data_IF_647971834543
#
_entry.id   IF_647971834543
#
_cell.length_a   1.000
_cell.length_b   1.000
_cell.length_c   1.000
_cell.angle_alpha   90.00
_cell.angle_beta   90.00
_cell.angle_gamma   90.00
#
_symmetry.space_group_name_H-M   'P 1'
#
loop_
_entity.id
_entity.type
_entity.pdbx_description
1 polymer ?
#
# COMPACT_ATOMS: atom_id res chain seq x y z
N UNK A 1 25.40 32.93 9.39
CA UNK A 1 24.39 33.78 9.43
C UNK A 1 22.92 33.55 9.59
N UNK A 2 21.66 33.83 10.86
CA UNK A 2 20.97 33.41 10.81
C UNK A 2 19.44 33.19 9.44
N UNK A 3 20.02 34.18 8.83
CA UNK A 3 19.09 34.41 7.62
C UNK A 3 19.99 32.67 6.36
N UNK A 4 21.38 32.66 6.33
CA UNK A 4 21.72 31.46 5.31
C UNK A 4 20.83 30.26 6.17
N UNK A 5 20.79 30.05 7.24
CA UNK A 5 19.96 28.55 8.19
C UNK A 5 18.74 28.53 7.73
N UNK A 6 17.89 29.59 7.99
CA UNK A 6 16.54 29.85 7.73
C UNK A 6 16.14 29.15 5.70
N UNK A 7 17.11 30.02 4.68
CA UNK A 7 17.45 29.07 3.68
C UNK A 7 17.45 27.80 3.62
N UNK A 8 18.01 26.80 3.93
CA UNK A 8 18.43 25.66 4.32
C UNK A 8 17.58 24.56 4.91
N UNK A 9 16.26 25.39 5.08
CA UNK A 9 15.46 24.37 5.81
C UNK A 9 13.97 24.66 5.09
N UNK A 10 13.88 25.43 3.69
CA UNK A 10 12.64 25.10 3.15
C UNK A 10 12.33 24.02 2.05
N UNK A 11 11.12 24.01 2.27
CA UNK A 11 10.59 22.91 1.62
C UNK A 11 9.44 23.31 0.41
N UNK A 12 9.66 23.12 -0.90
CA UNK A 12 8.94 23.57 -1.69
C UNK A 12 7.88 22.46 -2.11
N UNK A 13 6.91 22.62 -2.05
CA UNK A 13 5.35 21.76 -2.80
C UNK A 13 5.06 22.39 -3.66
N UNK A 14 5.46 21.52 -4.82
CA UNK A 14 4.55 22.54 -6.37
C UNK A 14 3.68 21.67 -6.69
N UNK A 15 2.54 21.92 -7.37
CA UNK A 15 1.36 21.29 -8.15
C UNK A 15 1.44 21.41 -9.38
N UNK A 16 0.82 20.29 -10.39
CA UNK A 16 0.93 20.38 -11.72
C UNK A 16 -0.85 19.86 -12.04
N UNK A 17 -1.07 20.42 -12.88
CA UNK A 17 -2.67 19.58 -13.15
C UNK A 17 -2.45 19.05 -15.24
N UNK A 18 -2.14 18.61 -15.27
CA UNK A 18 -1.82 17.72 -16.83
C UNK A 18 -3.27 17.81 -16.91
N UNK A 19 -3.41 18.05 -18.47
CA UNK A 19 -4.56 17.74 -19.06
C UNK A 19 -5.05 16.45 -19.47
N UNK A 20 -6.05 16.21 -19.15
CA UNK A 20 -6.62 14.91 -19.22
C UNK A 20 -5.57 14.07 -17.70
N UNK A 21 -4.98 14.14 -17.22
CA UNK A 21 -4.26 13.40 -16.26
C UNK A 21 -2.92 13.08 -16.94
N UNK A 22 -2.78 13.10 -17.99
CA UNK A 22 -1.50 12.84 -18.50
C UNK A 22 -0.49 13.05 -17.95
N UNK A 23 0.17 12.10 -16.88
CA UNK A 23 1.36 12.25 -15.99
C UNK A 23 2.90 12.14 -16.80
N UNK A 24 2.40 11.98 -18.63
CA UNK A 24 3.86 11.92 -19.35
C UNK A 24 4.07 13.41 -20.29
N UNK A 25 3.43 14.18 -20.45
CA UNK A 25 3.05 15.44 -20.91
C UNK A 25 4.41 16.38 -20.57
N UNK A 26 4.74 17.15 -21.46
CA UNK A 26 6.47 17.46 -20.87
C UNK A 26 6.33 18.87 -20.09
N UNK A 27 5.68 19.13 -19.52
CA UNK A 27 5.77 20.03 -18.19
C UNK A 27 5.93 19.09 -17.04
N UNK A 28 4.68 18.07 -16.67
CA UNK A 28 5.10 17.44 -15.95
C UNK A 28 6.33 16.31 -15.77
N UNK A 29 6.62 15.96 -17.02
CA UNK A 29 7.89 15.33 -17.03
C UNK A 29 9.07 16.41 -16.71
N UNK A 30 8.96 17.33 -17.02
CA UNK A 30 10.41 18.04 -16.44
C UNK A 30 10.28 18.56 -14.93
N UNK A 31 8.92 18.45 -14.60
CA UNK A 31 9.12 18.84 -13.19
C UNK A 31 9.22 17.61 -12.41
N UNK A 32 9.06 16.10 -12.93
CA UNK A 32 9.34 15.09 -12.02
C UNK A 32 11.22 15.22 -11.90
N UNK A 33 11.50 15.82 -12.93
CA UNK A 33 13.44 15.47 -12.92
C UNK A 33 13.73 16.36 -11.89
N UNK A 34 13.14 17.44 -11.31
CA UNK A 34 14.19 18.16 -10.56
C UNK A 34 13.03 18.01 -9.03
N UNK A 35 12.12 17.05 -8.93
CA UNK A 35 10.97 17.09 -7.84
C UNK A 35 12.14 15.50 -7.51
N UNK A 36 12.41 15.56 -5.99
CA UNK A 36 12.27 14.25 -5.13
C UNK A 36 11.59 13.53 -4.72
N UNK A 37 10.48 13.70 -4.77
CA UNK A 37 9.45 13.30 -3.94
C UNK A 37 8.41 13.74 -5.33
N UNK A 38 7.16 13.29 -5.40
CA UNK A 38 6.09 12.60 -6.43
C UNK A 38 4.65 11.79 -6.13
N UNK A 39 3.39 12.45 -6.34
CA UNK A 39 2.68 11.97 -5.09
C UNK A 39 2.00 12.51 -6.56
N UNK A 40 1.57 11.44 -7.47
CA UNK A 40 0.51 11.20 -8.62
C UNK A 40 -1.17 11.18 -7.70
N UNK A 41 -1.56 11.99 -8.37
CA UNK A 41 -3.16 11.84 -7.69
C UNK A 41 -3.52 11.34 -9.28
N UNK A 42 -4.71 10.07 -8.74
CA UNK A 42 -5.23 9.26 -9.56
C UNK A 42 -6.96 9.45 -9.25
N UNK A 43 -7.67 9.63 -10.67
CA UNK A 43 -9.12 10.10 -10.54
C UNK A 43 -9.70 8.60 -10.50
N UNK A 44 -9.24 7.05 -11.00
CA UNK A 44 -9.88 6.45 -10.54
C UNK A 44 -10.02 5.70 -9.20
N UNK A 45 -8.62 6.17 -8.55
CA UNK A 45 -9.10 5.99 -7.11
C UNK A 45 -9.68 6.70 -6.21
N UNK A 46 -10.23 7.85 -7.26
CA UNK A 46 -10.75 8.82 -6.55
C UNK A 46 -12.15 8.45 -6.25
N UNK A 47 -12.51 7.90 -7.77
CA UNK A 47 -13.57 7.82 -7.74
C UNK A 47 -13.96 6.37 -7.62
N UNK A 48 -13.38 5.36 -7.04
CA UNK A 48 -13.78 3.99 -6.25
C UNK A 48 -13.83 4.42 -4.72
N UNK A 49 -13.83 5.85 -4.52
CA UNK A 49 -13.38 6.03 -2.65
C UNK A 49 -11.96 5.55 -1.98
N UNK A 50 -10.86 5.65 -2.65
CA UNK A 50 -9.98 4.81 -2.39
C UNK A 50 -9.00 6.21 -1.67
N UNK A 51 -9.20 6.57 -0.52
CA UNK A 51 -8.51 8.05 -0.35
C UNK A 51 -6.96 7.61 0.56
N UNK A 52 -6.26 8.10 0.58
CA UNK A 52 -5.32 9.14 -0.29
C UNK A 52 -5.65 8.65 -1.49
N UNK A 53 -5.89 9.32 -2.66
CA UNK A 53 -5.87 9.24 -4.05
C UNK A 53 -4.65 9.16 -4.77
N UNK A 54 -3.53 9.00 -3.89
CA UNK A 54 -2.23 8.56 -5.01
C UNK A 54 -2.12 7.57 -5.39
N UNK A 55 -1.53 7.48 -6.06
CA UNK A 55 -0.85 6.15 -7.21
C UNK A 55 0.71 5.65 -6.73
N UNK A 56 0.55 4.40 -6.17
CA UNK A 56 1.61 4.29 -5.18
C UNK A 56 2.57 3.59 -6.49
N UNK A 57 1.99 3.14 -8.04
CA UNK A 57 2.77 2.81 -8.92
C UNK A 57 4.07 3.89 -9.22
N UNK A 58 3.31 5.09 -9.88
CA UNK A 58 3.49 6.18 -10.36
C UNK A 58 4.38 7.37 -9.70
N UNK A 59 4.04 6.85 -7.81
CA UNK A 59 4.48 7.93 -7.40
C UNK A 59 5.98 7.51 -6.87
N UNK A 60 6.80 8.26 -6.45
CA UNK A 60 8.27 8.11 -5.86
C UNK A 60 9.12 9.05 -5.08
N UNK A 61 9.62 8.64 -4.06
CA UNK A 61 9.81 9.70 -3.13
C UNK A 61 11.97 9.12 -3.53
N UNK A 62 12.70 9.52 -3.31
CA UNK A 62 14.00 9.41 -3.64
C UNK A 62 14.98 9.59 -2.67
N UNK A 63 14.42 9.48 -1.45
CA UNK A 63 14.61 9.48 -0.16
C UNK A 63 15.22 8.43 0.59
N UNK A 64 14.49 7.37 0.01
CA UNK A 64 14.66 6.12 0.58
C UNK A 64 16.40 5.66 -0.26
N UNK A 65 16.37 6.85 -1.08
CA UNK A 65 18.07 6.05 -1.75
C UNK A 65 18.83 7.15 -1.02
N UNK A 66 19.08 7.52 -0.01
CA UNK A 66 19.71 8.43 0.81
C UNK A 66 20.46 7.17 2.22
N UNK A 67 21.65 7.01 2.17
CA UNK A 67 22.78 6.57 3.09
C UNK A 67 21.60 6.73 4.33
N UNK A 68 21.35 8.17 4.48
CA UNK A 68 21.58 8.40 6.18
C UNK A 68 20.13 8.03 6.23
N UNK A 69 18.83 7.79 5.18
CA UNK A 69 17.80 7.39 5.36
C UNK A 69 17.56 5.62 5.71
N UNK A 70 18.74 4.99 5.14
CA UNK A 70 18.74 3.58 5.14
C UNK A 70 19.36 3.59 6.43
N UNK A 71 20.18 4.14 7.10
CA UNK A 71 20.92 4.23 8.05
C UNK A 71 19.88 4.16 9.56
N UNK A 72 18.87 5.03 9.49
CA UNK A 72 17.76 5.64 10.52
C UNK A 72 16.70 4.39 10.18
N UNK A 73 16.38 3.99 9.42
CA UNK A 73 15.66 2.80 8.93
C UNK A 73 15.90 2.11 9.62
N UNK A 74 17.71 1.06 9.51
CA UNK A 74 18.09 0.15 10.26
C UNK A 74 18.17 0.53 11.83
N UNK A 75 18.31 1.84 12.13
CA UNK A 75 18.42 2.16 13.88
C UNK A 75 17.08 1.87 14.41
N UNK A 76 16.51 2.38 13.99
CA UNK A 76 14.55 2.42 14.58
C UNK A 76 13.93 1.73 14.26
N UNK A 77 14.19 1.17 13.00
CA UNK A 77 13.04 0.13 12.52
C UNK A 77 13.47 -1.58 12.31
N UNK A 78 14.07 -1.91 11.45
CA UNK A 78 15.12 -2.99 11.19
C UNK A 78 15.49 -2.60 9.65
N UNK A 79 16.27 -3.81 9.28
CA UNK A 79 17.12 -4.36 8.14
C UNK A 79 16.42 -4.59 6.99
N UNK A 80 15.01 -5.15 6.85
CA UNK A 80 14.55 -5.75 6.00
C UNK A 80 13.50 -4.46 5.92
N UNK A 81 12.93 -3.84 6.17
CA UNK A 81 12.12 -2.50 6.13
C UNK A 81 11.66 -2.04 4.75
N UNK A 82 12.77 -1.96 3.85
CA UNK A 82 13.12 -1.30 2.67
C UNK A 82 12.69 -2.45 1.62
N UNK A 83 13.71 -3.12 1.69
CA UNK A 83 13.35 -4.42 0.94
C UNK A 83 11.89 -4.87 0.88
N UNK A 84 11.52 -5.34 2.27
CA UNK A 84 9.75 -4.92 2.41
C UNK A 84 8.55 -4.38 1.17
N UNK A 85 8.76 -3.12 1.75
CA UNK A 85 8.31 -2.41 0.87
C UNK A 85 8.42 -2.38 -0.36
N UNK A 86 9.66 -2.18 -1.10
CA UNK A 86 9.98 -2.28 -2.35
C UNK A 86 9.39 -4.24 -3.00
N UNK A 87 8.94 -4.84 -2.17
CA UNK A 87 8.58 -6.34 -2.62
C UNK A 87 6.46 -5.80 -2.67
N UNK A 88 6.44 -5.14 -1.90
CA UNK A 88 4.63 -4.87 -2.14
C UNK A 88 4.86 -4.03 -3.05
N UNK A 89 5.71 -2.85 -3.49
CA UNK A 89 5.44 -2.28 -4.66
C UNK A 89 5.52 -3.36 -6.12
N UNK A 90 5.90 -4.29 -5.82
CA UNK A 90 6.05 -5.02 -6.98
C UNK A 90 5.04 -5.94 -6.85
N UNK A 91 4.26 -6.47 -6.03
CA UNK A 91 3.18 -7.41 -5.89
C UNK A 91 1.99 -6.37 -6.50
N UNK A 92 1.82 -5.19 -5.96
CA UNK A 92 0.76 -3.83 -6.82
C UNK A 92 0.90 -3.80 -8.09
N UNK A 93 2.30 -3.80 -8.31
CA UNK A 93 2.36 -3.70 -10.27
C UNK A 93 2.10 -5.06 -10.99
N UNK A 94 2.43 -5.83 -9.96
CA UNK A 94 1.53 -7.23 -10.79
C UNK A 94 0.30 -7.43 -10.65
N UNK A 95 -0.26 -7.13 -9.57
CA UNK A 95 -1.97 -7.04 -8.97
C UNK A 95 -2.29 -6.02 -10.71
N UNK A 96 -1.71 -5.34 -10.69
CA UNK A 96 -2.41 -4.29 -11.55
C UNK A 96 -2.54 -4.74 -12.98
N UNK A 97 -1.71 -5.68 -12.95
CA UNK A 97 -1.49 -6.07 -14.79
C UNK A 97 -2.29 -7.40 -14.69
N UNK A 98 -2.58 -8.17 -13.92
CA UNK A 98 -3.47 -9.03 -13.32
C UNK A 98 -5.01 -8.45 -13.60
N UNK A 99 -5.18 -7.20 -12.87
CA UNK A 99 -6.83 -6.66 -13.44
C UNK A 99 -6.88 -6.61 -14.85
N UNK A 100 -5.96 -5.46 -15.27
CA UNK A 100 -6.17 -5.61 -16.72
C UNK A 100 -6.85 -7.12 -17.69
N UNK A 101 -5.65 -7.76 -17.20
CA UNK A 101 -6.45 -9.45 -17.87
C UNK A 101 -7.60 -9.62 -18.02
N UNK A 102 -8.23 -9.51 -16.42
CA UNK A 102 -9.34 -9.71 -15.67
C UNK A 102 -10.71 -9.13 -16.42
N UNK A 103 -9.71 -7.77 -16.49
CA UNK A 103 -11.30 -6.69 -16.92
C UNK A 103 -11.11 -7.02 -18.59
N UNK A 104 -10.20 -7.39 -19.26
CA UNK A 104 -10.06 -8.03 -20.68
C UNK A 104 -11.28 -9.56 -21.06
N UNK A 105 -10.36 -10.13 -19.86
CA UNK A 105 -11.16 -11.82 -20.12
C UNK A 105 -12.42 -12.08 -19.65
N UNK A 106 -12.38 -11.25 -18.43
CA UNK A 106 -13.17 -11.69 -17.35
C UNK A 106 -12.91 -12.52 -16.59
N UNK A 107 -14.00 -12.93 -15.04
CA UNK A 107 -13.59 -13.53 -14.24
C UNK A 107 -12.78 -14.85 -14.52
N UNK A 108 -13.98 -15.71 -15.40
CA UNK A 108 -14.16 -17.13 -15.71
C UNK A 108 -13.11 -17.45 -16.61
N UNK A 109 -12.18 -16.34 -17.61
CA UNK A 109 -11.33 -16.68 -18.54
C UNK A 109 -9.80 -16.58 -17.78
N UNK A 110 -9.42 -15.92 -16.36
CA UNK A 110 -8.27 -15.83 -16.07
C UNK A 110 -8.33 -17.07 -14.87
N UNK A 111 -6.82 -17.33 -14.61
CA UNK A 111 -6.66 -18.92 -13.61
C UNK A 111 -6.81 -18.58 -12.22
N UNK A 112 -7.20 -19.17 -11.17
CA UNK A 112 -8.04 -18.63 -10.07
C UNK A 112 -6.40 -18.02 -9.24
N UNK A 113 -5.62 -19.03 -9.62
CA UNK A 113 -4.06 -18.19 -9.13
C UNK A 113 -3.91 -16.68 -9.17
N UNK A 114 -4.55 -16.63 -10.61
CA UNK A 114 -4.06 -15.00 -10.91
C UNK A 114 -5.34 -14.47 -10.18
N UNK A 115 -6.25 -14.47 -9.92
CA UNK A 115 -7.27 -13.89 -8.52
C UNK A 115 -6.76 -14.06 -6.94
N UNK A 116 -5.83 -14.65 -6.79
CA UNK A 116 -5.46 -14.97 -5.69
C UNK A 116 -4.27 -13.76 -5.41
N UNK A 117 -3.23 -13.86 -6.21
CA UNK A 117 -2.54 -12.62 -6.34
C UNK A 117 -3.04 -11.20 -6.59
N UNK A 118 -4.41 -10.85 -7.44
CA UNK A 118 -4.92 -9.96 -7.78
C UNK A 118 -5.68 -9.36 -6.11
N UNK A 119 -5.93 -10.05 -5.16
CA UNK A 119 -6.32 -10.44 -3.87
C UNK A 119 -6.03 -10.03 -3.06
N UNK A 120 -4.65 -10.37 -3.31
CA UNK A 120 -3.49 -10.21 -2.06
C UNK A 120 -2.94 -8.60 -2.80
N UNK A 121 -2.95 -8.33 -3.92
CA UNK A 121 -2.81 -7.06 -4.27
C UNK A 121 -3.83 -5.79 -3.62
N UNK A 122 -4.93 -6.42 -3.96
CA UNK A 122 -6.33 -5.76 -3.07
C UNK A 122 -6.37 -5.05 -1.77
N UNK A 123 -5.61 -6.20 -0.87
CA UNK A 123 -5.49 -6.29 0.50
C UNK A 123 -4.09 -5.72 0.79
N UNK A 124 -3.14 -4.97 -0.20
CA UNK A 124 -2.12 -3.83 0.28
C UNK A 124 -3.08 -3.16 0.06
N UNK A 125 -3.51 -2.73 -0.97
CA UNK A 125 -3.79 -1.38 -1.66
C UNK A 125 -5.24 -1.14 -0.11
N UNK A 126 -6.18 -1.76 0.65
CA UNK A 126 -7.15 -1.38 1.64
C UNK A 126 -6.62 -1.23 2.66
N UNK A 127 -5.20 -2.04 3.41
CA UNK A 127 -4.94 -2.33 4.30
C UNK A 127 -3.89 -1.04 4.79
N UNK A 128 -2.86 -1.00 3.47
CA UNK A 128 -1.64 -0.24 3.87
C UNK A 128 -1.62 1.59 3.44
N UNK A 129 -2.24 0.91 2.20
CA UNK A 129 -2.43 2.31 1.08
C UNK A 129 -3.73 3.19 1.38
N UNK A 130 -4.69 3.28 1.65
CA UNK A 130 -5.84 3.61 2.22
C UNK A 130 -5.55 3.99 3.25
N UNK A 131 -6.46 5.46 4.10
CA UNK A 131 -5.94 5.66 5.30
C UNK A 131 -7.39 6.67 5.82
N UNK A 132 -7.97 6.14 6.62
CA UNK A 132 -9.43 7.44 7.04
C UNK A 132 -8.53 8.60 7.53
N UNK A 133 -8.81 9.78 6.94
CA UNK A 133 -8.36 11.33 7.24
C UNK A 133 -9.02 11.76 8.80
N UNK A 134 -10.38 11.16 8.89
CA UNK A 134 -11.18 11.60 9.86
C UNK A 134 -11.15 10.72 11.55
N UNK A 135 -11.11 9.68 11.17
CA UNK A 135 -10.64 8.88 12.64
C UNK A 135 -9.64 9.03 12.87
N UNK A 136 -9.63 9.30 14.24
CA UNK A 136 -8.54 9.60 15.48
C UNK A 136 -7.43 8.32 15.74
N UNK A 137 -7.56 7.02 15.05
CA UNK A 137 -7.01 5.86 15.49
C UNK A 137 -6.11 6.15 13.89
N UNK A 138 -7.10 5.70 12.98
CA UNK A 138 -6.57 5.70 11.91
C UNK A 138 -5.78 6.84 10.82
N UNK A 139 -6.23 8.00 11.70
CA UNK A 139 -5.14 9.49 10.70
C UNK A 139 -3.79 9.37 11.46
N UNK A 140 -3.20 8.59 12.25
CA UNK A 140 -1.80 8.85 12.74
C UNK A 140 -1.54 7.75 12.76
N UNK A 141 -0.41 7.16 11.68
CA UNK A 141 -0.52 5.83 11.89
C UNK A 141 1.27 5.68 12.79
N UNK A 142 1.53 5.15 13.69
CA UNK A 142 2.99 5.09 14.53
C UNK A 142 4.17 4.56 13.92
N UNK A 143 5.29 4.54 13.54
CA UNK A 143 6.66 3.59 13.27
C UNK A 143 6.11 2.17 13.90
N UNK A 144 6.36 2.20 14.88
CA UNK A 144 5.71 0.50 15.51
C UNK A 144 4.33 -0.27 14.61
N UNK A 145 3.50 0.71 14.96
CA UNK A 145 2.02 -0.10 14.23
C UNK A 145 2.43 -0.25 12.42
N UNK A 146 3.20 1.09 12.22
CA UNK A 146 3.37 0.50 10.36
C UNK A 146 4.27 -0.58 10.34
N UNK A 147 5.18 -0.98 10.80
CA UNK A 147 6.08 -1.83 10.82
C UNK A 147 5.10 -3.12 11.40
N UNK A 148 4.48 -3.48 12.04
CA UNK A 148 3.45 -4.45 12.34
C UNK A 148 2.17 -4.82 11.43
N UNK A 149 1.83 -3.63 10.68
CA UNK A 149 1.02 -4.07 9.12
C UNK A 149 1.88 -4.33 8.39
N UNK A 150 3.27 -4.14 7.90
CA UNK A 150 3.68 -4.24 6.93
C UNK A 150 4.30 -5.44 7.15
N UNK A 151 4.83 -6.20 8.50
CA UNK A 151 5.22 -7.48 8.70
C UNK A 151 3.88 -8.27 8.20
N UNK A 152 3.08 -8.18 9.10
CA UNK A 152 1.65 -9.03 8.86
C UNK A 152 1.22 -9.19 6.92
N UNK A 153 1.21 -8.16 6.77
CA UNK A 153 0.79 -8.23 5.15
C UNK A 153 1.69 -8.47 4.73
N UNK A 154 3.11 -8.79 4.39
CA UNK A 154 4.29 -9.69 4.09
C UNK A 154 3.62 -11.01 3.93
N UNK A 155 3.60 -11.33 5.32
CA UNK A 155 3.23 -12.92 5.77
C UNK A 155 1.86 -13.28 5.31
N UNK A 156 0.75 -12.70 5.16
CA UNK A 156 -0.03 -13.43 4.01
C UNK A 156 0.14 -13.14 2.80
N UNK A 157 1.39 -12.32 2.02
CA UNK A 157 1.12 -12.12 0.90
C UNK A 157 2.36 -13.58 0.59
N UNK A 158 3.45 -13.96 1.98
CA UNK A 158 4.50 -14.82 1.42
C UNK A 158 3.35 -16.50 1.71
N UNK A 159 1.88 -16.53 1.97
CA UNK A 159 1.60 -17.92 2.80
C UNK A 159 0.70 -18.07 1.59
N UNK A 160 0.64 -19.43 0.91
CA UNK A 160 0.03 -20.13 0.03
C UNK A 160 -1.77 -20.10 0.67
N UNK A 161 -2.44 -20.12 -0.15
CA UNK A 161 -3.68 -20.39 -0.34
C UNK A 161 -4.39 -21.33 -1.26
N UNK A 162 -5.31 -22.32 -1.16
CA UNK A 162 -6.19 -23.18 -1.89
C UNK A 162 -7.49 -22.85 -2.20
N UNK A 163 -8.06 -22.99 -3.50
CA UNK A 163 -9.75 -22.28 -3.74
C UNK A 163 -10.10 -22.64 -4.86
N UNK A 164 -11.44 -23.29 -4.96
CA UNK A 164 -11.99 -24.26 -6.29
C UNK A 164 -12.22 -23.40 -7.05
N UNK A 165 -12.49 -22.11 -7.10
CA UNK A 165 -13.07 -21.20 -7.92
C UNK A 165 -12.34 -19.45 -7.56
N UNK A 166 -12.90 -18.38 -8.20
CA UNK A 166 -12.62 -16.87 -8.43
C UNK A 166 -13.89 -16.70 -7.28
N UNK A 167 -15.01 -16.31 -7.09
CA UNK A 167 -15.64 -16.38 -6.22
C UNK A 167 -15.43 -17.04 -4.73
N UNK A 168 -14.63 -17.57 -4.44
CA UNK A 168 -13.95 -18.01 -3.19
C UNK A 168 -13.06 -17.27 -2.89
N UNK A 169 -12.19 -16.90 -3.75
CA UNK A 169 -11.03 -16.18 -3.48
C UNK A 169 -11.14 -14.90 -2.73
N UNK A 170 -12.26 -14.06 -3.76
CA UNK A 170 -13.06 -12.74 -3.83
C UNK A 170 -13.59 -12.50 -2.39
N UNK A 171 -14.58 -13.56 -1.82
CA UNK A 171 -15.25 -13.52 -0.42
C UNK A 171 -14.29 -13.97 0.26
N UNK A 172 -13.56 -14.48 0.22
CA UNK A 172 -12.16 -14.88 1.44
C UNK A 172 -11.86 -13.34 1.89
N UNK A 173 -10.79 -12.98 0.75
CA UNK A 173 -10.01 -12.10 0.79
C UNK A 173 -10.92 -9.99 0.97
N UNK A 174 -12.43 -10.51 0.74
CA UNK A 174 -13.27 -9.55 1.18
C UNK A 174 -13.31 -9.45 2.80
N UNK A 175 -13.42 -10.43 3.13
CA UNK A 175 -13.72 -11.14 4.83
C UNK A 175 -12.07 -10.58 5.49
N UNK A 176 -11.32 -10.83 5.47
CA UNK A 176 -9.84 -10.75 5.44
C UNK A 176 -9.43 -8.91 5.46
N UNK A 177 -9.85 -8.67 4.35
CA UNK A 177 -9.55 -7.08 4.05
C UNK A 177 -10.84 -5.98 5.46
N UNK A 178 -11.61 -6.91 5.15
CA UNK A 178 -12.44 -6.34 6.96
C UNK A 178 -12.17 -6.16 7.87
N UNK A 179 -11.68 -7.71 8.35
CA UNK A 179 -10.99 -7.76 10.21
C UNK A 179 -9.38 -6.93 9.89
N UNK A 180 -8.51 -6.52 8.86
CA UNK A 180 -7.57 -5.63 8.77
C UNK A 180 -8.11 -4.21 9.30
N UNK A 181 -9.03 -3.89 8.37
CA UNK A 181 -9.56 -2.52 8.51
C UNK A 181 -9.87 -2.25 10.21
N UNK A 182 -10.75 -3.46 10.37
CA UNK A 182 -11.39 -2.86 11.86
C UNK A 182 -9.96 -2.58 12.54
N UNK A 183 -8.81 -3.39 12.66
CA UNK A 183 -7.79 -3.13 13.29
C UNK A 183 -7.09 -2.40 13.05
N UNK A 184 -7.02 -1.35 11.49
CA UNK A 184 -6.85 -0.11 11.33
C UNK A 184 -7.64 0.95 12.50
N UNK A 185 -8.83 0.51 12.51
CA UNK A 185 -9.47 1.46 13.61
C UNK A 185 -9.31 1.60 15.08
N UNK A 186 -8.79 0.35 15.09
CA UNK A 186 -8.63 -0.23 16.73
C UNK A 186 -6.95 0.67 17.28
N UNK A 187 -7.15 1.04 18.57
CA UNK A 187 -5.75 1.44 19.15
C UNK A 187 -5.13 0.31 19.44
N UNK A 188 -3.83 0.57 18.44
CA UNK A 188 -2.61 -0.16 18.78
C UNK A 188 -2.32 -1.07 19.64
N UNK A 189 -2.39 -2.47 20.06
CA UNK A 189 -2.08 -3.47 21.10
C UNK A 189 -3.32 -3.42 22.32
N UNK A 190 -4.37 -2.64 21.96
CA UNK A 190 -5.65 -2.60 23.03
C UNK A 190 -6.38 -4.05 22.69
N UNK A 191 -6.70 -4.74 23.68
CA UNK A 191 -8.16 -6.20 23.72
C UNK A 191 -8.59 -6.18 22.22
N UNK A 192 -8.83 -5.25 21.85
CA UNK A 192 -9.48 -5.04 20.35
C UNK A 192 -8.85 -5.00 18.99
N UNK A 193 -7.72 -4.49 19.15
CA UNK A 193 -6.46 -4.80 18.01
C UNK A 193 -6.41 -6.28 18.18
N UNK A 194 -5.87 -7.06 19.42
CA UNK A 194 -5.28 -8.19 19.72
C UNK A 194 -6.74 -9.23 19.02
N UNK A 195 -8.04 -9.01 19.88
CA UNK A 195 -8.99 -9.71 19.19
C UNK A 195 -8.94 -9.69 17.33
N UNK A 196 -8.94 -8.92 17.13
CA UNK A 196 -8.97 -9.12 15.29
C UNK A 196 -7.39 -9.45 14.88
N UNK A 197 -6.85 -9.55 15.49
CA UNK A 197 -5.31 -10.35 14.94
C UNK A 197 -5.57 -11.98 15.31
N UNK A 198 -6.22 -12.02 16.17
CA UNK A 198 -6.63 -13.60 16.49
C UNK A 198 -7.18 -14.16 15.35
N UNK A 199 -8.63 -13.04 15.33
CA UNK A 199 -9.21 -13.64 13.89
C UNK A 199 -8.59 -13.50 12.68
N UNK A 200 -7.88 -12.64 12.04
CA UNK A 200 -7.04 -12.86 10.78
C UNK A 200 -6.25 -14.45 10.94
N UNK A 201 -5.42 -14.50 12.19
CA UNK A 201 -5.00 -16.11 12.29
C UNK A 201 -5.63 -16.98 12.08
N UNK A 202 -7.30 -17.37 12.63
CA UNK A 202 -7.89 -18.15 12.26
C UNK A 202 -8.26 -18.20 11.12
N UNK A 203 -8.62 -17.11 10.25
CA UNK A 203 -8.61 -16.90 8.76
C UNK A 203 -7.87 -17.30 7.91
N UNK A 204 -6.86 -16.93 7.99
CA UNK A 204 -5.18 -17.68 7.56
C UNK A 204 -5.20 -18.90 7.84
N UNK A 205 -5.41 -19.72 8.59
CA UNK A 205 -5.42 -20.65 9.02
C UNK A 205 -6.66 -21.98 8.36
N UNK A 206 -7.50 -21.09 7.71
CA UNK A 206 -9.01 -21.62 7.18
C UNK A 206 -8.32 -22.44 5.64
N UNK A 207 -7.72 -21.56 5.25
CA UNK A 207 -7.18 -21.91 3.65
C UNK A 207 -6.01 -21.88 3.59
N UNK A 208 -4.57 -22.21 4.30
CA UNK A 208 -3.02 -21.89 4.14
C UNK A 208 -2.82 -23.46 3.78
N UNK A 209 -2.59 -23.40 2.93
CA UNK A 209 -1.26 -25.12 2.67
C UNK A 209 -0.48 -25.12 3.67
N UNK A 210 -0.06 -26.04 4.00
CA UNK A 210 0.66 -27.05 5.03
C UNK A 210 1.71 -27.00 4.23
#
# INVERSE_FOLDING_TARGET
SAASDVYKRQTFIGTVSPAGGNLKEPVTENTKKVARCFYALEQDRADKKRYPAVNPIDSYSKYIEYPEFEEYIKEHINDEWIGKVNELKTRLQRGKEIAEQINILGDDGVPVEYHVIFWKSELIDFVILQQDAFDEVDSVTPMERQEAILNMIIDICHTEFEFDNFNEVMDYFKRMINVCKQMNYSKFKSEQYEGFQQQLKELIAERSVK
#
